data_IF_499017304661
#
_entry.id   IF_499017304661
#
_cell.length_a   1.000
_cell.length_b   1.000
_cell.length_c   1.000
_cell.angle_alpha   90.00
_cell.angle_beta   90.00
_cell.angle_gamma   90.00
#
_symmetry.space_group_name_H-M   'P 1'
#
loop_
_entity.id
_entity.type
_entity.pdbx_description
1 polymer ?
#
# COMPACT_ATOMS: atom_id res chain seq x y z
N UNK A 1 -1.64 -24.04 -23.70
CA UNK A 1 -0.72 -23.26 -23.49
C UNK A 1 -0.69 -23.30 -21.79
N UNK A 2 0.52 -23.50 -20.83
CA UNK A 2 0.28 -23.20 -19.30
C UNK A 2 0.54 -21.31 -19.49
N UNK A 3 -0.44 -21.21 -18.71
CA UNK A 3 -0.70 -20.04 -17.66
C UNK A 3 0.75 -19.65 -17.23
N UNK A 4 0.96 -18.99 -17.17
CA UNK A 4 2.40 -18.56 -16.38
C UNK A 4 2.51 -17.82 -15.46
N UNK A 5 2.13 -17.08 -14.12
CA UNK A 5 1.69 -15.95 -13.54
C UNK A 5 2.91 -16.12 -12.02
N UNK A 6 3.00 -14.85 -12.19
CA UNK A 6 3.97 -14.61 -10.97
C UNK A 6 3.24 -14.46 -9.74
N UNK A 7 3.57 -15.04 -8.78
CA UNK A 7 2.81 -15.11 -7.30
C UNK A 7 4.19 -14.72 -6.47
N UNK A 8 3.69 -13.68 -5.52
CA UNK A 8 4.45 -12.96 -4.37
C UNK A 8 4.04 -13.25 -2.98
N UNK A 9 4.71 -14.21 -2.16
CA UNK A 9 4.27 -14.95 -1.23
C UNK A 9 4.78 -13.55 -0.31
N UNK A 10 3.92 -13.06 1.12
CA UNK A 10 4.96 -12.12 1.61
C UNK A 10 4.49 -12.59 3.01
N UNK A 11 5.48 -12.97 4.33
CA UNK A 11 4.41 -13.23 5.84
C UNK A 11 4.92 -11.62 6.42
N UNK A 12 4.22 -11.44 6.92
CA UNK A 12 4.26 -9.80 7.92
C UNK A 12 4.34 -10.22 8.84
N UNK A 13 5.83 -9.35 9.97
CA UNK A 13 5.53 -9.25 11.19
C UNK A 13 4.63 -8.02 11.60
N UNK A 14 3.22 -8.52 12.43
CA UNK A 14 2.72 -7.47 12.41
C UNK A 14 2.99 -6.15 14.08
N UNK A 15 3.80 -6.39 14.41
CA UNK A 15 4.53 -5.55 15.39
C UNK A 15 5.68 -4.38 14.98
N UNK A 16 5.88 -4.49 13.66
CA UNK A 16 6.35 -3.86 12.57
C UNK A 16 5.97 -3.45 10.95
N UNK A 17 4.53 -3.02 11.18
CA UNK A 17 3.74 -2.82 9.97
C UNK A 17 4.64 -2.21 8.74
N UNK A 18 5.25 -0.43 9.28
CA UNK A 18 5.56 0.40 8.47
C UNK A 18 6.86 -0.59 7.22
N UNK A 19 7.87 -0.48 7.99
CA UNK A 19 8.96 -1.65 7.46
C UNK A 19 8.47 -2.43 6.30
N UNK A 20 7.57 -3.71 7.36
CA UNK A 20 7.00 -4.89 6.13
C UNK A 20 6.33 -4.23 5.31
N UNK A 21 5.47 -3.38 5.44
CA UNK A 21 4.54 -2.75 4.15
C UNK A 21 5.26 -2.31 2.72
N UNK A 22 6.81 -1.98 3.38
CA UNK A 22 7.58 -1.54 2.50
C UNK A 22 7.93 -1.80 1.65
N UNK A 23 8.60 -3.27 2.32
CA UNK A 23 8.97 -4.15 1.78
C UNK A 23 8.26 -5.07 0.87
N UNK A 24 6.96 -5.12 0.66
CA UNK A 24 6.28 -5.77 0.19
C UNK A 24 5.88 -4.59 -1.34
N UNK A 25 5.90 -3.00 -0.90
CA UNK A 25 6.24 -2.15 -2.50
C UNK A 25 6.89 -2.38 -2.99
N UNK A 26 8.25 -2.43 -2.68
CA UNK A 26 9.69 -3.07 -3.20
C UNK A 26 9.49 -4.40 -3.92
N UNK A 27 9.06 -5.13 -3.17
CA UNK A 27 8.88 -6.57 -3.85
C UNK A 27 8.42 -6.72 -5.14
N UNK A 28 7.26 -5.72 -5.62
CA UNK A 28 6.46 -5.63 -6.73
C UNK A 28 6.77 -4.61 -8.14
N UNK A 29 8.33 -3.79 -7.43
CA UNK A 29 8.82 -3.04 -8.31
C UNK A 29 9.43 -3.96 -9.45
N UNK A 30 10.00 -4.94 -9.47
CA UNK A 30 10.94 -5.52 -10.55
C UNK A 30 9.98 -6.36 -11.69
N UNK A 31 8.62 -6.22 -11.06
CA UNK A 31 7.91 -6.97 -12.25
C UNK A 31 6.92 -5.55 -13.09
N UNK A 32 7.38 -4.49 -12.47
CA UNK A 32 6.83 -3.15 -13.39
C UNK A 32 8.13 -2.18 -13.55
N UNK A 33 8.93 -2.64 -15.00
CA UNK A 33 10.06 -1.75 -14.89
C UNK A 33 9.94 -0.31 -15.68
N UNK A 34 10.57 0.70 -15.08
CA UNK A 34 10.40 1.59 -15.06
C UNK A 34 8.86 2.63 -14.68
N UNK A 35 8.40 2.16 -13.66
CA UNK A 35 6.69 2.76 -13.61
C UNK A 35 7.32 2.99 -11.82
N UNK A 36 8.26 2.11 -10.89
CA UNK A 36 8.65 3.02 -9.72
C UNK A 36 8.00 4.08 -9.38
N UNK A 37 8.21 5.30 -9.94
CA UNK A 37 7.78 6.35 -9.36
C UNK A 37 6.14 6.49 -9.53
N UNK A 38 5.90 6.05 -10.43
CA UNK A 38 4.09 6.20 -11.02
C UNK A 38 3.56 5.43 -9.92
N UNK A 39 4.21 4.15 -9.51
CA UNK A 39 3.62 3.04 -8.52
C UNK A 39 3.64 4.05 -7.15
N UNK A 40 4.82 4.42 -6.71
CA UNK A 40 4.84 5.39 -5.46
C UNK A 40 3.91 6.09 -5.18
N UNK A 41 4.18 6.96 -6.56
CA UNK A 41 2.81 8.15 -6.31
C UNK A 41 1.73 7.61 -6.05
N UNK A 42 1.25 6.40 -7.02
CA UNK A 42 -0.19 6.05 -6.59
C UNK A 42 -0.48 5.63 -5.57
N UNK A 43 0.68 4.63 -4.68
CA UNK A 43 0.15 4.47 -3.17
C UNK A 43 -0.18 5.71 -2.19
N UNK A 44 0.90 6.60 -2.52
CA UNK A 44 1.02 7.91 -1.60
C UNK A 44 -0.55 8.55 -1.88
N UNK A 45 -1.51 8.70 -2.84
CA UNK A 45 -2.57 9.58 -3.50
C UNK A 45 -3.73 8.33 -2.12
N UNK A 46 -3.21 7.02 -2.82
CA UNK A 46 -4.42 6.28 -1.78
C UNK A 46 -4.66 5.96 -0.48
N UNK A 47 -3.16 6.29 0.16
CA UNK A 47 -3.17 6.69 1.49
C UNK A 47 -3.28 7.99 2.21
N UNK A 48 -2.94 8.75 1.59
CA UNK A 48 -3.89 10.46 1.67
C UNK A 48 -5.21 10.48 1.73
N UNK A 49 -5.68 10.17 0.55
CA UNK A 49 -7.62 9.43 0.40
C UNK A 49 -7.93 8.83 2.02
N UNK A 50 -7.15 8.15 1.98
CA UNK A 50 -7.90 6.72 3.37
C UNK A 50 -7.21 7.89 4.53
N UNK A 51 -6.15 8.79 4.98
CA UNK A 51 -6.19 9.47 5.88
C UNK A 51 -7.48 10.46 6.22
N UNK A 52 -7.69 11.33 5.03
CA UNK A 52 -8.67 12.13 4.93
C UNK A 52 -10.24 11.34 5.20
N UNK A 53 -10.66 10.19 5.27
CA UNK A 53 -11.65 10.16 5.32
C UNK A 53 -11.42 9.65 6.59
N UNK A 54 -10.49 9.08 7.36
CA UNK A 54 -10.47 8.97 8.87
C UNK A 54 -10.89 10.53 9.35
N UNK A 55 -10.12 11.08 9.14
CA UNK A 55 -10.21 12.59 9.64
C UNK A 55 -11.63 13.23 9.33
N UNK A 56 -12.27 13.12 8.24
CA UNK A 56 -13.54 13.46 8.48
C UNK A 56 -14.56 12.74 9.18
N UNK A 57 -14.43 11.00 9.31
CA UNK A 57 -15.21 10.02 10.23
C UNK A 57 -14.54 10.71 11.93
N UNK A 58 -13.74 11.66 12.31
CA UNK A 58 -13.47 11.63 13.38
C UNK A 58 -14.27 12.99 13.66
N UNK A 59 -14.43 13.60 13.34
CA UNK A 59 -15.46 15.20 13.00
C UNK A 59 -16.97 14.62 13.43
N UNK A 60 -17.45 13.61 13.08
CA UNK A 60 -18.83 13.24 12.97
C UNK A 60 -18.95 12.63 14.80
N UNK A 61 -17.79 12.36 15.15
CA UNK A 61 -18.00 11.75 16.60
C UNK A 61 -17.93 12.97 18.44
N UNK A 62 -17.88 14.06 17.81
CA UNK A 62 -17.92 15.02 18.86
C UNK A 62 -18.54 15.79 18.99
N UNK A 63 -20.02 15.80 18.69
CA UNK A 63 -21.03 15.99 18.99
C UNK A 63 -22.31 15.97 19.74
N UNK A 64 -21.85 16.00 21.33
CA UNK A 64 -22.55 16.24 22.24
C UNK A 64 -22.27 16.22 23.63
#
# INVERSE_FOLDING_TARGET
MAQVQPIIRIELDPTQPVPEICAVIMAVIPYHPGQEEALLLGVREAIEKRLEQLHKKGDDAGGK
#
